data_IF_169708315924
#
_entry.id   IF_169708315924
#
_cell.length_a   1.000
_cell.length_b   1.000
_cell.length_c   1.000
_cell.angle_alpha   90.00
_cell.angle_beta   90.00
_cell.angle_gamma   90.00
#
_symmetry.space_group_name_H-M   'P 1'
#
loop_
_entity.id
_entity.type
_entity.pdbx_description
1 polymer ?
#
# COMPACT_ATOMS: atom_id res chain seq x y z
N UNK A 1 -18.22 -20.51 -11.03
CA UNK A 1 -16.91 -19.82 -11.99
C UNK A 1 -15.72 -20.34 -11.86
N UNK A 2 -14.60 -20.76 -12.92
CA UNK A 2 -13.71 -20.67 -12.74
C UNK A 2 -12.40 -19.49 -12.53
N UNK A 3 -12.26 -19.02 -11.31
CA UNK A 3 -11.21 -17.96 -11.10
C UNK A 3 -10.20 -18.34 -11.18
N UNK A 4 -9.91 -18.23 -12.58
CA UNK A 4 -8.13 -18.29 -12.46
C UNK A 4 -7.68 -17.03 -12.97
N UNK A 5 -7.81 -15.97 -11.97
CA UNK A 5 -6.90 -14.49 -11.67
C UNK A 5 -6.14 -14.54 -10.51
N UNK A 6 -6.19 -15.43 -10.31
CA UNK A 6 -5.08 -15.13 -8.51
C UNK A 6 -3.51 -15.84 -9.10
N UNK A 7 -2.35 -15.16 -8.01
CA UNK A 7 -1.91 -15.75 -8.01
C UNK A 7 -1.27 -16.58 -7.18
N UNK A 8 -0.29 -17.92 -8.06
CA UNK A 8 0.20 -18.57 -7.03
C UNK A 8 0.43 -18.04 -5.11
N UNK A 9 0.24 -19.51 -4.33
CA UNK A 9 0.15 -18.81 -2.88
C UNK A 9 1.87 -18.49 -2.79
N UNK A 10 2.52 -18.90 -3.67
CA UNK A 10 4.17 -18.58 -3.09
C UNK A 10 4.28 -16.83 -3.35
N UNK A 11 3.63 -16.09 -4.17
CA UNK A 11 3.91 -15.12 -4.29
C UNK A 11 3.29 -14.08 -2.94
N UNK A 12 2.15 -14.38 -1.61
CA UNK A 12 1.98 -14.34 -0.86
C UNK A 12 3.11 -13.79 0.38
N UNK A 13 4.45 -15.11 0.53
CA UNK A 13 5.16 -14.57 1.24
C UNK A 13 5.92 -13.35 0.69
N UNK A 14 6.88 -13.36 -0.27
CA UNK A 14 7.07 -12.34 -1.54
C UNK A 14 6.43 -11.00 -1.12
N UNK A 15 5.32 -11.37 -1.32
CA UNK A 15 4.38 -9.37 -0.94
C UNK A 15 4.51 -9.63 0.24
N UNK A 16 4.80 -10.23 1.23
CA UNK A 16 4.80 -9.68 2.68
C UNK A 16 6.14 -9.20 2.60
N UNK A 17 6.96 -10.18 2.44
CA UNK A 17 8.33 -9.46 2.44
C UNK A 17 8.69 -8.10 2.13
N UNK A 18 8.01 -7.73 0.72
CA UNK A 18 8.14 -6.72 0.38
C UNK A 18 7.21 -5.38 0.66
N UNK A 19 5.74 -5.87 1.33
CA UNK A 19 5.11 -4.85 1.95
C UNK A 19 5.16 -4.18 2.89
N UNK A 20 5.56 -5.29 4.13
CA UNK A 20 5.74 -4.82 5.51
C UNK A 20 7.02 -4.07 5.65
N UNK A 21 8.44 -4.09 4.81
CA UNK A 21 9.37 -2.68 5.36
C UNK A 21 9.44 -2.00 4.66
N UNK A 22 8.60 -2.11 3.38
CA UNK A 22 7.93 -0.62 2.44
C UNK A 22 6.65 -0.01 3.06
N UNK A 23 6.07 -0.76 3.53
CA UNK A 23 4.64 0.01 4.53
C UNK A 23 5.71 0.82 5.45
N UNK A 24 6.35 0.13 6.57
CA UNK A 24 6.80 0.93 7.55
C UNK A 24 8.15 2.02 7.32
N UNK A 25 8.62 1.97 6.35
CA UNK A 25 9.29 2.89 5.56
C UNK A 25 8.62 4.26 5.11
N UNK A 26 7.47 4.14 4.44
CA UNK A 26 6.15 4.88 3.98
C UNK A 26 5.60 5.20 5.21
N UNK A 27 5.35 5.07 6.34
CA UNK A 27 4.72 5.58 6.96
C UNK A 27 5.70 6.73 7.81
N UNK A 28 6.88 6.04 8.27
CA UNK A 28 8.15 7.01 8.32
C UNK A 28 8.54 8.32 7.91
N UNK A 29 8.23 8.10 6.35
CA UNK A 29 8.76 8.86 5.52
C UNK A 29 6.88 10.59 5.55
N UNK A 30 6.42 9.64 5.56
CA UNK A 30 4.55 10.71 5.82
C UNK A 30 5.06 11.13 6.99
N UNK A 31 5.16 10.61 8.59
CA UNK A 31 5.39 11.11 9.41
C UNK A 31 6.77 11.92 9.48
N UNK A 32 7.79 12.57 8.53
CA UNK A 32 8.85 13.02 8.27
C UNK A 32 9.79 12.68 9.86
N UNK A 33 10.01 11.26 10.37
CA UNK A 33 10.71 10.86 10.95
C UNK A 33 11.93 10.54 10.66
N UNK A 34 11.94 10.33 9.31
CA UNK A 34 13.27 9.95 8.21
C UNK A 34 13.56 11.29 7.64
N UNK A 35 14.22 11.95 7.11
CA UNK A 35 14.48 13.36 6.57
C UNK A 35 14.64 12.71 5.50
N UNK A 36 15.55 11.44 5.33
CA UNK A 36 16.35 11.28 4.40
C UNK A 36 15.56 10.07 3.54
N UNK A 37 13.91 10.25 3.75
CA UNK A 37 13.23 9.29 2.82
C UNK A 37 11.80 10.27 2.64
N UNK A 38 11.76 11.44 3.06
CA UNK A 38 10.86 12.15 3.29
C UNK A 38 10.14 12.50 1.96
N UNK A 39 8.78 12.51 1.94
CA UNK A 39 8.02 12.72 0.11
C UNK A 39 8.47 14.21 0.28
N UNK A 40 8.81 14.84 1.27
CA UNK A 40 8.50 16.59 1.60
C UNK A 40 9.49 17.37 1.45
N UNK A 41 10.72 16.38 1.21
CA UNK A 41 12.28 17.06 1.42
C UNK A 41 12.99 16.38 0.80
N UNK A 42 13.80 17.04 -0.29
CA UNK A 42 14.65 16.36 -1.47
C UNK A 42 15.78 16.54 -0.96
N UNK A 43 16.65 16.33 0.10
CA UNK A 43 18.40 16.03 0.34
C UNK A 43 17.98 14.47 0.52
N UNK A 44 18.73 13.56 1.40
CA UNK A 44 18.70 12.12 1.06
C UNK A 44 19.63 11.57 0.67
N UNK A 45 20.23 10.39 1.71
CA UNK A 45 20.65 9.00 1.13
C UNK A 45 20.73 7.88 0.30
N UNK A 46 19.17 7.74 0.10
CA UNK A 46 18.81 7.26 -1.26
C UNK A 46 18.78 7.77 -2.47
N UNK A 47 18.59 8.94 -2.25
CA UNK A 47 18.98 10.03 -3.91
C UNK A 47 20.12 9.98 -4.18
N UNK A 48 21.11 9.64 -3.59
CA UNK A 48 22.33 9.01 -4.35
C UNK A 48 21.95 8.27 -5.36
N UNK A 49 21.15 7.04 -5.43
CA UNK A 49 21.38 5.74 -5.91
C UNK A 49 20.12 5.51 -6.80
N UNK A 50 19.28 6.68 -6.53
CA UNK A 50 17.46 6.61 -7.10
C UNK A 50 17.46 7.81 -7.66
N UNK A 51 18.01 8.79 -7.45
CA UNK A 51 17.44 10.14 -8.30
C UNK A 51 17.68 9.77 -9.79
N UNK A 52 16.82 9.75 -10.22
CA UNK A 52 16.33 9.70 -11.80
C UNK A 52 15.47 11.15 -12.48
N UNK A 53 16.00 12.57 -13.02
CA UNK A 53 15.37 13.59 -12.69
C UNK A 53 14.40 13.40 -14.21
N UNK A 54 13.59 13.78 -13.97
CA UNK A 54 12.52 13.70 -15.34
C UNK A 54 11.77 14.84 -15.54
N UNK A 55 12.73 16.06 -16.51
CA UNK A 55 12.80 17.45 -17.25
C UNK A 55 11.10 17.31 -17.65
N UNK A 56 10.73 18.94 -17.34
CA UNK A 56 9.63 19.38 -18.17
C UNK A 56 9.93 18.93 -19.50
N UNK A 57 8.99 17.84 -20.03
CA UNK A 57 8.50 17.69 -21.79
C UNK A 57 9.80 17.84 -22.15
N UNK A 58 9.83 16.15 -23.07
CA UNK A 58 10.07 15.93 -24.30
C UNK A 58 10.51 15.32 -25.22
N UNK A 59 11.47 14.10 -24.29
CA UNK A 59 12.71 13.07 -24.48
C UNK A 59 13.48 12.09 -24.01
N UNK A 60 13.13 10.69 -24.69
CA UNK A 60 14.20 9.79 -23.81
C UNK A 60 15.31 10.27 -23.45
N UNK A 61 15.90 11.11 -24.05
CA UNK A 61 17.38 11.30 -23.44
C UNK A 61 17.26 12.40 -22.72
N UNK A 62 16.43 12.85 -21.56
CA UNK A 62 16.76 13.61 -20.67
C UNK A 62 16.29 12.56 -19.86
N UNK A 63 15.69 11.51 -19.73
CA UNK A 63 15.32 10.31 -18.25
C UNK A 63 16.77 9.73 -18.14
N UNK A 64 18.15 10.80 -18.07
CA UNK A 64 19.16 9.83 -17.46
C UNK A 64 20.06 11.56 -17.60
N UNK A 65 19.94 12.65 -17.26
CA UNK A 65 20.19 13.76 -17.06
C UNK A 65 20.15 14.21 -15.72
N UNK A 66 21.10 14.93 -14.97
CA UNK A 66 21.29 15.24 -13.75
C UNK A 66 20.61 16.62 -12.73
N UNK A 67 18.91 16.79 -13.16
CA UNK A 67 18.62 18.09 -12.60
C UNK A 67 16.88 17.44 -11.30
N UNK A 68 17.76 18.24 -10.39
CA UNK A 68 17.12 17.59 -9.00
C UNK A 68 15.61 17.10 -9.36
N UNK A 69 15.07 15.93 -8.42
CA UNK A 69 13.95 15.44 -8.33
C UNK A 69 14.16 13.86 -7.53
N UNK A 70 14.06 14.01 -6.09
CA UNK A 70 14.08 12.49 -5.35
C UNK A 70 13.14 11.49 -5.58
N UNK A 71 13.56 10.36 -6.30
CA UNK A 71 12.54 9.57 -6.82
C UNK A 71 12.35 7.88 -5.79
N UNK A 72 13.00 8.51 -4.75
CA UNK A 72 13.11 7.53 -3.79
C UNK A 72 11.52 7.19 -2.96
N UNK A 73 11.12 8.51 -3.33
CA UNK A 73 9.23 8.15 -2.65
C UNK A 73 8.56 7.40 -3.52
N UNK A 74 8.71 7.70 -4.65
CA UNK A 74 7.99 7.09 -5.89
C UNK A 74 8.45 5.84 -6.15
N UNK A 75 9.71 5.49 -5.72
CA UNK A 75 10.18 4.12 -6.12
C UNK A 75 9.14 4.15 -4.87
N UNK A 76 9.69 3.97 -3.61
CA UNK A 76 9.01 3.84 -2.57
C UNK A 76 7.94 2.92 -2.47
N UNK A 77 6.47 4.04 -3.15
CA UNK A 77 5.15 4.14 -2.78
C UNK A 77 4.78 3.09 -4.01
N UNK A 78 5.27 2.97 -4.70
CA UNK A 78 5.87 1.87 -5.96
C UNK A 78 5.75 0.60 -5.50
N UNK A 79 6.85 0.27 -4.66
CA UNK A 79 6.98 -1.19 -4.02
C UNK A 79 6.13 -1.68 -3.30
N UNK A 80 5.30 -0.47 -2.11
CA UNK A 80 4.45 -0.74 -1.45
C UNK A 80 3.72 -1.09 -2.17
N UNK A 81 2.92 -0.45 -3.07
CA UNK A 81 1.51 -0.78 -3.96
C UNK A 81 1.92 -2.28 -4.49
N UNK A 82 3.17 -2.26 -5.08
CA UNK A 82 3.10 -4.04 -5.69
C UNK A 82 3.05 -4.74 -4.67
N UNK A 83 3.73 -4.56 -3.36
CA UNK A 83 4.08 -5.37 -2.71
C UNK A 83 2.58 -5.77 -1.57
N UNK A 84 1.75 -5.11 -1.37
CA UNK A 84 -0.26 -4.93 -1.56
C UNK A 84 -0.60 -5.81 -2.53
N UNK A 85 -0.52 -5.78 -3.75
CA UNK A 85 -1.11 -6.17 -5.08
C UNK A 85 -0.74 -7.74 -4.69
N UNK A 86 0.62 -7.73 -4.43
CA UNK A 86 0.97 -9.26 -4.10
C UNK A 86 0.63 -10.63 -2.98
N UNK A 87 0.22 -9.13 -2.07
CA UNK A 87 -0.44 -9.80 -0.83
C UNK A 87 -1.92 -10.33 -0.94
N UNK A 88 -2.62 -9.16 -1.74
CA UNK A 88 -4.15 -9.35 -1.80
C UNK A 88 -4.54 -10.07 -2.88
N UNK A 89 -3.43 -10.18 -3.79
CA UNK A 89 -3.77 -11.29 -4.88
C UNK A 89 -3.79 -12.27 -4.98
N UNK A 90 -2.73 -12.77 -3.99
CA UNK A 90 -2.04 -14.65 -3.95
C UNK A 90 -3.57 -15.26 -3.79
N UNK A 91 -3.21 -16.44 -3.99
CA UNK A 91 -3.95 -17.72 -3.50
C UNK A 91 -3.74 -18.01 -1.90
N UNK A 92 -4.72 -18.48 -0.91
CA UNK A 92 -4.59 -19.17 0.27
C UNK A 92 -4.60 -20.40 -0.08
N UNK A 93 -3.79 -21.11 0.73
CA UNK A 93 -3.30 -22.41 1.35
C UNK A 93 -4.29 -23.70 0.67
N UNK A 94 -5.81 -23.39 1.02
CA UNK A 94 -6.75 -23.57 0.85
C UNK A 94 -7.87 -22.91 0.18
N UNK A 95 -8.01 -22.53 -1.06
CA UNK A 95 -8.73 -20.99 -1.28
C UNK A 95 -10.56 -21.37 -1.89
N UNK A 96 -11.14 -21.82 -0.44
CA UNK A 96 -12.61 -21.98 -0.98
C UNK A 96 -13.51 -20.90 -1.10
N UNK A 97 -14.68 -21.15 -1.98
CA UNK A 97 -15.50 -20.12 -2.11
C UNK A 97 -15.82 -19.31 -1.36
N UNK A 98 -15.88 -19.50 -0.36
CA UNK A 98 -15.83 -18.35 1.33
C UNK A 98 -15.01 -17.29 1.08
N UNK A 99 -13.45 -18.15 1.13
CA UNK A 99 -12.32 -17.20 0.96
C UNK A 99 -12.39 -15.98 -0.21
N UNK A 100 -12.89 -16.46 -0.99
CA UNK A 100 -12.94 -15.80 -2.36
C UNK A 100 -13.77 -14.54 -2.11
N UNK A 101 -15.31 -14.64 -1.78
CA UNK A 101 -15.86 -14.11 -1.08
C UNK A 101 -15.78 -12.96 0.15
N UNK A 102 -14.96 -13.54 1.36
CA UNK A 102 -14.37 -12.39 2.22
C UNK A 102 -13.34 -11.73 1.24
N UNK A 103 -12.60 -11.91 0.47
CA UNK A 103 -11.64 -10.99 -0.06
C UNK A 103 -12.49 -10.16 -0.94
N UNK A 104 -13.68 -10.32 -1.77
CA UNK A 104 -13.96 -9.24 -2.80
C UNK A 104 -15.02 -8.38 -1.41
N UNK A 105 -15.74 -8.93 -0.74
CA UNK A 105 -16.00 -8.06 0.21
C UNK A 105 -14.92 -6.85 1.29
N UNK A 106 -14.43 -7.45 1.69
CA UNK A 106 -13.07 -6.67 2.07
C UNK A 106 -12.78 -5.95 1.31
N UNK A 107 -12.54 -5.66 -0.24
CA UNK A 107 -11.99 -4.96 -1.48
C UNK A 107 -12.89 -3.75 -1.17
N UNK A 108 -14.07 -4.09 -1.31
CA UNK A 108 -15.52 -3.38 -0.94
C UNK A 108 -15.55 -2.41 0.21
N UNK A 109 -14.67 -3.00 1.34
CA UNK A 109 -14.90 -2.23 2.11
C UNK A 109 -13.67 -1.25 2.46
N UNK A 110 -12.85 -1.87 2.25
CA UNK A 110 -11.51 -0.83 1.45
C UNK A 110 -12.04 0.15 0.78
N UNK A 111 -12.47 -0.01 -0.07
CA UNK A 111 -13.02 1.29 -1.28
C UNK A 111 -13.64 2.32 -0.32
N UNK A 112 -14.91 1.94 0.06
CA UNK A 112 -15.58 2.18 1.02
C UNK A 112 -15.12 3.32 2.04
N UNK A 113 -14.77 3.32 2.82
CA UNK A 113 -13.57 3.74 3.96
C UNK A 113 -12.65 4.43 3.12
N UNK A 114 -12.13 4.16 2.43
CA UNK A 114 -11.22 4.80 1.32
C UNK A 114 -11.63 6.18 0.67
N UNK A 115 -12.74 6.00 0.14
CA UNK A 115 -13.53 6.57 -0.92
C UNK A 115 -14.23 8.06 0.33
N UNK A 116 -14.73 7.47 1.64
CA UNK A 116 -14.88 8.17 2.18
C UNK A 116 -14.34 9.12 3.31
N UNK A 117 -12.52 8.62 3.53
CA UNK A 117 -12.08 9.65 3.88
C UNK A 117 -11.41 10.25 2.94
N UNK A 118 -11.18 10.00 1.46
CA UNK A 118 -11.23 11.27 0.26
C UNK A 118 -12.25 12.41 0.52
N UNK A 119 -13.62 11.98 0.26
CA UNK A 119 -14.14 13.05 0.60
C UNK A 119 -14.27 13.74 1.84
N UNK A 120 -13.96 13.35 2.68
CA UNK A 120 -14.25 14.09 4.19
C UNK A 120 -12.62 15.25 4.05
N UNK A 121 -11.31 14.50 3.48
CA UNK A 121 -10.41 15.64 2.81
C UNK A 121 -10.86 16.58 2.16
N UNK A 122 -11.30 16.26 1.06
CA UNK A 122 -11.72 17.49 0.23
C UNK A 122 -12.59 18.70 0.80
N UNK A 123 -13.66 18.01 1.92
CA UNK A 123 -14.57 18.83 2.21
C UNK A 123 -14.42 19.94 3.82
N UNK A 124 -13.20 19.05 4.40
CA UNK A 124 -12.55 19.67 6.00
C UNK A 124 -11.65 19.84 5.57
N UNK A 125 -10.53 19.59 4.55
CA UNK A 125 -9.00 20.48 4.72
C UNK A 125 -9.03 21.23 3.65
N UNK A 126 -7.78 22.02 3.79
CA UNK A 126 -6.72 22.85 2.74
C UNK A 126 -5.34 23.12 2.67
N UNK A 127 -4.94 23.23 1.68
CA UNK A 127 -3.52 23.44 1.83
C UNK A 127 -2.55 22.48 2.12
N UNK A 128 -1.73 22.90 2.39
CA UNK A 128 -0.90 21.93 3.07
C UNK A 128 -1.17 20.40 4.09
N UNK A 129 -2.21 21.15 4.88
CA UNK A 129 -2.81 20.26 5.53
C UNK A 129 -3.77 18.99 4.56
N UNK A 130 -4.03 19.76 3.32
CA UNK A 130 -5.00 18.65 2.38
C UNK A 130 -4.30 17.44 2.06
N UNK A 131 -2.98 18.41 1.75
CA UNK A 131 -2.05 17.21 0.96
C UNK A 131 -1.49 16.23 2.02
N UNK A 132 -0.95 16.51 3.04
CA UNK A 132 -0.79 15.60 3.79
C UNK A 132 -1.72 14.48 4.36
N UNK A 133 -3.07 14.84 4.51
CA UNK A 133 -4.20 14.54 4.72
C UNK A 133 -4.08 13.26 3.81
N UNK A 134 -4.05 13.83 2.61
CA UNK A 134 -3.97 12.73 0.88
C UNK A 134 -3.47 11.52 0.56
N UNK A 135 -2.02 12.15 1.01
CA UNK A 135 -1.01 11.48 1.46
C UNK A 135 -0.98 10.06 2.49
N UNK A 136 -1.95 10.38 3.65
CA UNK A 136 -2.12 9.28 4.83
C UNK A 136 -3.06 8.35 3.90
N UNK A 137 -4.16 8.94 3.70
CA UNK A 137 -4.94 8.26 2.48
C UNK A 137 -4.89 7.38 1.37
N UNK A 138 -3.80 7.54 0.89
CA UNK A 138 -3.10 6.80 -0.33
C UNK A 138 -3.00 5.31 0.78
N UNK A 139 -2.64 5.24 2.00
CA UNK A 139 -2.64 3.81 2.42
C UNK A 139 -3.81 3.53 2.89
N UNK A 140 -4.78 4.07 2.86
CA UNK A 140 -6.08 3.30 4.02
C UNK A 140 -7.11 2.46 3.29
N UNK A 141 -7.01 2.17 1.97
CA UNK A 141 -7.45 1.44 1.39
C UNK A 141 -6.63 -0.60 1.34
N UNK A 142 -5.28 -0.59 1.51
CA UNK A 142 -4.33 -1.32 1.86
C UNK A 142 -4.45 -1.54 2.61
N UNK A 143 -4.42 -0.92 4.13
CA UNK A 143 -4.43 -0.98 4.93
C UNK A 143 -5.75 -1.91 5.86
N UNK A 144 -6.90 -1.31 5.55
CA UNK A 144 -7.99 -1.64 5.64
C UNK A 144 -8.42 -3.09 4.99
N UNK A 145 -8.36 -3.42 3.59
CA UNK A 145 -8.20 -4.73 3.20
C UNK A 145 -7.56 -5.77 4.03
N UNK A 146 -6.57 -5.21 4.36
CA UNK A 146 -5.40 -6.16 4.93
C UNK A 146 -6.04 -6.66 6.54
N UNK A 147 -6.56 -5.68 7.08
CA UNK A 147 -6.90 -5.80 8.49
C UNK A 147 -8.35 -6.90 8.43
N UNK A 148 -9.33 -6.35 7.41
CA UNK A 148 -10.39 -7.01 7.19
C UNK A 148 -9.95 -8.32 7.07
N UNK A 149 -9.44 -8.68 5.93
CA UNK A 149 -9.36 -9.85 5.32
C UNK A 149 -8.99 -10.81 6.22
N UNK A 150 -7.81 -10.42 6.92
CA UNK A 150 -6.78 -11.35 8.01
C UNK A 150 -7.50 -11.63 9.13
N UNK A 151 -8.28 -10.14 9.85
CA UNK A 151 -8.87 -10.49 11.20
C UNK A 151 -10.05 -11.89 10.91
N UNK A 152 -10.68 -11.85 9.61
CA UNK A 152 -12.02 -12.56 9.07
C UNK A 152 -11.58 -13.53 8.97
N UNK A 153 -10.17 -13.90 8.11
CA UNK A 153 -9.83 -15.48 7.59
C UNK A 153 -9.39 -16.38 8.87
N UNK A 154 -8.42 -15.52 10.08
CA UNK A 154 -7.62 -16.07 10.50
C UNK A 154 -8.05 -15.87 11.92
N UNK A 155 -8.29 -14.46 12.43
CA UNK A 155 -8.77 -13.98 13.78
C UNK A 155 -10.31 -14.57 14.60
N UNK A 156 -11.02 -14.71 13.37
CA UNK A 156 -12.75 -14.84 14.37
C UNK A 156 -12.65 -16.40 14.50
N UNK A 157 -12.27 -17.03 13.38
CA UNK A 157 -12.52 -18.49 13.53
C UNK A 157 -11.52 -19.08 14.70
N UNK A 158 -10.28 -18.80 15.06
CA UNK A 158 -9.38 -18.81 16.24
C UNK A 158 -10.49 -19.08 17.38
N UNK A 159 -11.18 -17.40 17.30
CA UNK A 159 -11.65 -16.97 18.37
C UNK A 159 -13.07 -18.09 19.09
N UNK A 160 -13.39 -18.30 17.92
CA UNK A 160 -14.87 -19.42 18.13
C UNK A 160 -14.58 -20.79 18.67
N UNK A 161 -13.19 -21.07 18.53
CA UNK A 161 -13.04 -22.44 18.68
C UNK A 161 -12.19 -22.45 19.76
N UNK A 162 -11.52 -21.27 20.57
CA UNK A 162 -11.63 -21.13 21.83
C UNK A 162 -12.83 -20.78 22.60
N UNK A 163 -13.50 -20.20 22.49
CA UNK A 163 -15.00 -19.79 22.74
C UNK A 163 -16.22 -21.19 23.39
N UNK A 164 -16.09 -21.55 21.84
CA UNK A 164 -16.46 -23.45 22.20
C UNK A 164 -16.12 -24.38 23.06
N UNK A 165 -14.54 -24.50 23.61
CA UNK A 165 -13.66 -25.07 24.45
C UNK A 165 -13.60 -24.70 25.72
N UNK A 166 -14.50 -23.47 26.59
CA UNK A 166 -14.43 -22.81 27.33
C UNK A 166 -16.02 -23.26 28.22
#
# INVERSE_FOLDING_TARGET
METKLLLPNRYKRLGWFIFVPCLILTILSILQLTPSLSFFDGEHVLSQWTTIKVPEKGTLEALFDETSNDLAGEILMTLTAIGFFFVAFSRERTDDEWIMRVRLESLLWAFYVHLGGFLLSVWFSYGLGFYMILSWNMLTAPLVFLARFHWIVYVKPYLEERRATV
#
